data_IF_073669875755
#
_entry.id   IF_073669875755
#
_cell.length_a   1.000
_cell.length_b   1.000
_cell.length_c   1.000
_cell.angle_alpha   90.00
_cell.angle_beta   90.00
_cell.angle_gamma   90.00
#
_symmetry.space_group_name_H-M   'P 1'
#
loop_
_entity.id
_entity.type
_entity.pdbx_description
1 polymer ?
#
# COMPACT_ATOMS: atom_id res chain seq x y z
N UNK A 1 25.59 1.18 2.90
CA UNK A 1 25.49 2.47 4.35
C UNK A 1 23.66 2.49 5.05
N UNK A 2 23.92 2.18 5.95
CA UNK A 2 22.90 2.46 6.99
C UNK A 2 21.57 1.77 6.55
N UNK A 3 20.87 1.38 7.52
CA UNK A 3 19.10 1.74 7.81
C UNK A 3 18.78 2.06 8.76
N UNK A 4 17.79 2.74 9.07
CA UNK A 4 16.96 3.63 10.00
C UNK A 4 16.60 4.52 9.76
N UNK A 5 15.05 4.70 8.80
CA UNK A 5 14.25 5.77 8.99
C UNK A 5 12.89 5.88 8.92
N UNK A 6 11.97 6.16 10.33
CA UNK A 6 10.68 5.52 10.41
C UNK A 6 9.22 5.84 10.11
N UNK A 7 9.76 6.33 8.48
CA UNK A 7 8.68 6.83 8.09
C UNK A 7 8.77 7.15 6.67
N UNK A 8 9.10 5.87 5.75
CA UNK A 8 8.62 6.21 4.39
C UNK A 8 7.63 6.62 3.88
N UNK A 9 7.15 7.66 3.91
CA UNK A 9 5.98 8.12 3.12
C UNK A 9 5.92 8.00 1.95
N UNK A 10 5.74 6.92 1.66
CA UNK A 10 5.88 6.51 -0.20
C UNK A 10 4.12 6.41 -0.81
N UNK A 11 4.14 7.53 -1.62
CA UNK A 11 3.09 7.45 -2.00
C UNK A 11 3.35 7.07 -4.23
N UNK A 12 3.12 5.67 -3.96
CA UNK A 12 3.04 5.03 -5.10
C UNK A 12 2.16 4.93 -5.66
N UNK A 13 1.88 5.20 -7.05
CA UNK A 13 0.65 4.77 -7.89
C UNK A 13 0.90 3.50 -7.64
N UNK A 14 -0.56 2.94 -7.08
CA UNK A 14 -0.61 1.54 -7.19
C UNK A 14 -2.15 1.05 -7.65
N UNK A 15 -2.27 -0.07 -8.28
CA UNK A 15 -3.19 -0.51 -8.82
C UNK A 15 -3.75 -1.69 -7.29
N UNK A 16 -5.07 -1.59 -7.12
CA UNK A 16 -6.13 -2.59 -5.99
C UNK A 16 -6.27 -3.75 -6.98
N UNK A 17 -5.54 -5.12 -6.84
CA UNK A 17 -5.86 -6.52 -7.08
C UNK A 17 -7.19 -7.10 -6.49
N UNK A 18 -7.61 -6.24 -5.55
CA UNK A 18 -8.40 -6.90 -4.85
C UNK A 18 -9.54 -5.67 -4.32
N UNK A 19 -10.68 -6.06 -4.60
CA UNK A 19 -12.01 -4.61 -3.85
C UNK A 19 -11.92 -5.22 -2.31
N UNK A 20 -11.88 -4.30 -1.60
CA UNK A 20 -11.90 -4.24 -0.23
C UNK A 20 -12.86 -3.07 0.58
N UNK A 21 -13.72 -3.47 1.58
CA UNK A 21 -14.50 -2.42 2.21
C UNK A 21 -13.09 -1.95 3.16
N UNK A 22 -14.04 -0.58 3.96
CA UNK A 22 -13.07 0.27 4.67
C UNK A 22 -12.73 -0.84 5.69
N UNK A 23 -11.32 -0.45 6.33
CA UNK A 23 -10.77 -1.66 7.34
C UNK A 23 -10.44 -2.74 6.74
N UNK A 24 -10.60 -3.39 5.79
CA UNK A 24 -10.16 -4.76 5.03
C UNK A 24 -8.88 -4.36 4.71
N UNK A 25 -7.66 -5.49 5.06
CA UNK A 25 -6.36 -5.83 4.29
C UNK A 25 -6.79 -5.68 2.68
N UNK A 26 -6.24 -5.21 1.74
CA UNK A 26 -6.99 -5.28 0.19
C UNK A 26 -4.95 -6.06 -0.63
N UNK A 27 -4.79 -6.57 -1.44
CA UNK A 27 -3.40 -6.22 -2.10
C UNK A 27 -3.78 -5.04 -3.06
N UNK A 28 -2.61 -4.74 -3.45
CA UNK A 28 -2.10 -3.79 -4.27
C UNK A 28 -0.93 -3.77 -4.79
N UNK A 29 -1.17 -3.76 -6.51
CA UNK A 29 0.08 -4.19 -6.93
C UNK A 29 0.83 -2.74 -6.98
N UNK A 30 1.99 -2.83 -6.94
CA UNK A 30 3.04 -1.31 -7.52
C UNK A 30 3.48 -1.77 -8.80
N UNK A 31 2.26 -0.53 -9.35
CA UNK A 31 3.32 -0.44 -11.14
C UNK A 31 4.14 -0.49 -11.74
N UNK A 32 4.95 0.51 -10.20
CA UNK A 32 6.43 0.97 -10.43
C UNK A 32 7.43 -0.21 -10.41
N UNK A 33 7.23 -1.14 -9.75
CA UNK A 33 7.75 -2.06 -9.53
C UNK A 33 7.68 -3.48 -9.74
N UNK A 34 5.92 -3.55 -10.16
CA UNK A 34 5.42 -4.53 -10.19
C UNK A 34 4.94 -6.15 -8.53
N UNK A 35 5.63 -5.06 -7.39
CA UNK A 35 5.44 -5.81 -6.40
C UNK A 35 4.04 -5.65 -5.83
N UNK A 36 3.80 -6.80 -5.16
CA UNK A 36 2.39 -7.28 -4.57
C UNK A 36 2.41 -6.43 -3.11
N UNK A 37 2.03 -5.79 -2.42
CA UNK A 37 1.97 -5.52 -1.03
C UNK A 37 0.49 -5.41 -1.11
N UNK A 38 0.13 -5.74 0.89
CA UNK A 38 -0.93 -5.89 1.54
C UNK A 38 -1.11 -4.01 1.71
N UNK A 39 -2.04 -3.71 2.06
CA UNK A 39 -2.39 -2.25 2.27
C UNK A 39 -3.68 -2.27 2.90
N UNK A 40 -4.62 -1.76 3.72
CA UNK A 40 -5.24 -1.56 4.68
C UNK A 40 -6.04 -0.70 4.10
N UNK A 41 -7.43 -0.74 3.51
CA UNK A 41 -8.42 0.72 2.97
C UNK A 41 -9.08 1.30 4.20
N UNK A 42 -8.41 2.71 4.25
CA UNK A 42 -8.93 3.82 4.85
C UNK A 42 -9.78 4.92 4.18
N UNK A 43 -9.80 4.40 2.99
CA UNK A 43 -10.68 5.67 2.51
C UNK A 43 -10.93 5.23 0.43
N UNK A 44 -12.29 5.74 0.48
CA UNK A 44 -12.43 5.31 -1.38
C UNK A 44 -10.90 5.74 -1.88
N UNK A 45 -10.24 4.82 -2.61
CA UNK A 45 -9.54 5.31 -2.90
C UNK A 45 -7.85 5.66 -2.62
N UNK A 46 -7.87 4.95 -1.11
CA UNK A 46 -6.64 5.63 -0.38
C UNK A 46 -6.34 4.09 0.75
N UNK A 47 -5.29 3.78 0.91
CA UNK A 47 -4.60 2.94 1.43
C UNK A 47 -3.84 3.03 2.54
N UNK A 48 -3.60 2.08 3.12
CA UNK A 48 -2.59 2.62 4.55
C UNK A 48 -1.65 1.22 4.33
N UNK A 49 -0.23 1.43 4.21
CA UNK A 49 0.63 -0.03 4.71
C UNK A 49 1.26 -0.22 5.99
N UNK A 50 0.45 -0.58 7.41
CA UNK A 50 1.33 -0.93 8.30
C UNK A 50 2.24 -1.88 7.60
N UNK A 51 4.16 -0.73 7.70
CA UNK A 51 5.06 -1.90 7.63
C UNK A 51 5.64 -2.41 9.20
#
# INVERSE_FOLDING_TARGET
>A
ISAKNPTINVRMPGEALSDGALGTQIRVKNQRSGRTIKARVIGPGQVEVAM
#
